data_IF_401834574221
#
_entry.id   IF_401834574221
#
_cell.length_a   1.000
_cell.length_b   1.000
_cell.length_c   1.000
_cell.angle_alpha   90.00
_cell.angle_beta   90.00
_cell.angle_gamma   90.00
#
_symmetry.space_group_name_H-M   'P 1'
#
loop_
_entity.id
_entity.type
_entity.pdbx_description
1 polymer ?
#
# COMPACT_ATOMS: atom_id res chain seq x y z
N UNK A 1 -14.63 20.84 12.27
CA UNK A 1 -16.19 20.44 11.40
C UNK A 1 -16.01 20.98 9.88
N UNK A 2 -15.86 19.60 8.82
CA UNK A 2 -15.63 19.76 7.73
C UNK A 2 -16.89 20.02 6.84
N UNK A 3 -17.37 21.13 6.80
CA UNK A 3 -18.70 21.40 6.33
C UNK A 3 -18.10 21.84 4.82
N UNK A 4 -17.97 21.30 4.03
CA UNK A 4 -18.23 21.65 2.72
C UNK A 4 -19.06 20.01 1.99
N UNK A 5 -19.60 19.86 2.35
CA UNK A 5 -20.72 18.77 1.60
C UNK A 5 -20.92 18.91 -0.10
N UNK A 6 -20.27 18.80 -0.81
CA UNK A 6 -20.52 18.18 -2.20
C UNK A 6 -21.41 17.20 -2.13
N UNK A 7 -22.29 17.46 -1.82
CA UNK A 7 -24.00 16.39 -1.91
C UNK A 7 -23.51 14.59 -2.97
N UNK A 8 -22.32 14.95 -3.82
CA UNK A 8 -22.61 13.76 -5.30
C UNK A 8 -21.52 13.16 -4.59
N UNK A 9 -20.43 13.10 -4.05
CA UNK A 9 -19.69 12.18 -3.69
C UNK A 9 -19.82 11.50 -2.41
N UNK A 10 -20.58 10.41 -2.15
CA UNK A 10 -20.52 9.72 -0.70
C UNK A 10 -19.26 8.73 -0.55
N UNK A 11 -18.31 9.15 -1.20
CA UNK A 11 -16.95 8.35 -0.87
C UNK A 11 -16.04 9.18 -0.82
N UNK A 12 -16.03 10.24 -0.54
CA UNK A 12 -14.87 11.25 -0.53
C UNK A 12 -15.01 11.23 1.03
N UNK A 13 -13.93 11.37 1.53
CA UNK A 13 -13.66 10.99 2.85
C UNK A 13 -13.08 12.78 3.76
N UNK A 14 -12.38 13.14 2.78
CA UNK A 14 -11.88 14.63 3.14
C UNK A 14 -11.50 15.17 1.78
N UNK A 15 -11.88 16.71 2.08
CA UNK A 15 -11.46 17.68 0.87
C UNK A 15 -10.59 18.63 1.61
N UNK A 16 -9.91 19.62 0.64
CA UNK A 16 -9.26 20.44 1.00
C UNK A 16 -10.42 22.11 0.81
N UNK A 17 -10.45 23.06 1.95
CA UNK A 17 -11.34 23.90 1.41
C UNK A 17 -11.05 25.43 0.84
N UNK A 18 -9.90 25.02 0.20
CA UNK A 18 -8.95 25.47 -0.46
C UNK A 18 -9.01 25.49 -1.85
N UNK A 19 -9.06 27.11 -2.59
CA UNK A 19 -9.61 26.93 -4.08
C UNK A 19 -8.71 26.44 -4.83
N UNK A 20 -8.35 25.09 -5.39
CA UNK A 20 -7.73 24.55 -6.14
C UNK A 20 -7.91 24.92 -7.72
N UNK A 21 -6.18 25.18 -7.98
CA UNK A 21 -6.58 25.94 -9.47
C UNK A 21 -7.09 25.10 -10.60
N UNK A 22 -8.31 25.25 -10.98
CA UNK A 22 -8.73 24.40 -12.31
C UNK A 22 -8.18 23.91 -12.63
N UNK A 23 -7.28 24.65 -13.23
CA UNK A 23 -6.15 24.62 -14.46
C UNK A 23 -4.98 24.04 -14.25
N UNK A 24 -4.69 23.39 -13.59
CA UNK A 24 -4.01 22.50 -13.47
C UNK A 24 -4.54 20.83 -13.20
N UNK A 25 -3.65 20.08 -14.39
CA UNK A 25 -4.22 18.99 -14.51
C UNK A 25 -3.79 18.02 -13.05
N UNK A 26 -4.41 17.53 -11.97
CA UNK A 26 -4.47 16.30 -10.77
C UNK A 26 -4.09 15.34 -11.52
N UNK A 27 -3.07 14.74 -9.92
CA UNK A 27 -2.74 13.80 -9.94
C UNK A 27 -3.06 13.12 -9.44
N UNK A 28 -3.83 11.71 -9.69
CA UNK A 28 -5.17 11.10 -9.01
C UNK A 28 -4.34 9.33 -8.29
N UNK A 29 -3.77 9.04 -7.01
CA UNK A 29 -2.75 8.50 -6.83
C UNK A 29 -4.57 7.07 -5.94
N UNK A 30 -3.90 5.97 -7.02
CA UNK A 30 -5.01 4.38 -6.03
C UNK A 30 -4.11 3.85 -5.28
N UNK A 31 -4.69 3.13 -4.35
CA UNK A 31 -3.92 2.18 -3.35
C UNK A 31 -5.16 1.18 -3.54
N UNK A 32 -4.58 -0.52 -4.18
CA UNK A 32 -6.31 -1.55 -3.97
C UNK A 32 -5.79 -2.04 -2.37
N UNK A 33 -6.84 -1.75 -1.73
CA UNK A 33 -7.10 -2.66 -0.32
C UNK A 33 -7.40 -4.44 -0.36
N UNK A 34 -7.35 -4.84 -1.56
CA UNK A 34 -8.07 -6.07 -1.51
C UNK A 34 -9.25 -6.15 -1.85
N UNK A 35 -10.19 -5.28 -2.27
CA UNK A 35 -11.88 -5.24 -2.15
C UNK A 35 -12.42 -3.69 -3.22
N UNK A 36 -11.61 -2.51 -2.56
CA UNK A 36 -11.40 -1.23 -3.25
C UNK A 36 -10.27 -0.48 -3.26
N UNK A 37 -10.46 1.05 -3.89
CA UNK A 37 -9.55 1.72 -4.07
C UNK A 37 -9.96 2.85 -2.97
N UNK A 38 -8.86 2.93 -2.47
CA UNK A 38 -8.74 4.34 -1.51
C UNK A 38 -7.93 5.27 -2.79
N UNK A 39 -8.24 6.12 -2.58
CA UNK A 39 -7.69 7.40 -3.50
C UNK A 39 -7.38 8.85 -2.88
N UNK A 40 -6.43 9.61 -3.85
CA UNK A 40 -6.09 10.60 -3.42
C UNK A 40 -6.06 11.46 -5.06
N UNK A 41 -6.26 12.65 -4.79
CA UNK A 41 -6.56 13.48 -5.53
C UNK A 41 -5.19 14.75 -5.16
N UNK A 42 -4.42 14.64 -5.93
CA UNK A 42 -3.48 15.85 -5.88
C UNK A 42 -3.36 16.99 -6.87
N UNK A 43 -3.32 18.38 -6.78
CA UNK A 43 -2.39 19.35 -7.60
C UNK A 43 -1.58 20.18 -7.06
N UNK A 44 -0.74 20.16 -7.56
CA UNK A 44 0.44 20.87 -7.65
C UNK A 44 1.40 20.16 -6.20
N UNK A 45 1.34 18.85 -6.07
CA UNK A 45 2.13 18.51 -5.11
C UNK A 45 1.22 18.73 -3.99
N UNK A 46 -0.15 19.25 -3.45
CA UNK A 46 -0.91 19.67 -2.68
C UNK A 46 -2.26 18.25 -2.68
N UNK A 47 -2.33 17.08 -1.55
CA UNK A 47 -3.66 16.93 -1.81
C UNK A 47 -4.98 17.85 -1.65
N UNK A 48 -5.77 17.31 -2.41
CA UNK A 48 -7.22 18.18 -2.90
C UNK A 48 -8.13 17.07 -2.10
N UNK A 49 -8.34 15.78 -2.26
CA UNK A 49 -9.08 14.92 -2.28
C UNK A 49 -8.49 13.60 -1.48
N UNK A 50 -9.47 12.91 -0.60
CA UNK A 50 -9.13 11.71 0.00
C UNK A 50 -10.32 10.70 0.14
N UNK A 51 -10.57 9.45 -0.42
CA UNK A 51 -11.83 8.69 -0.05
C UNK A 51 -11.55 7.23 -0.72
N UNK A 52 -13.03 6.58 -1.06
CA UNK A 52 -12.58 5.37 -1.16
C UNK A 52 -13.70 5.59 -2.85
N UNK A 53 -13.17 4.29 -3.59
CA UNK A 53 -13.71 3.98 -4.73
C UNK A 53 -14.20 2.75 -4.79
N UNK A 54 -15.53 2.63 -4.82
CA UNK A 54 -15.84 1.17 -5.01
C UNK A 54 -15.97 1.25 -6.69
N UNK A 55 -16.08 -0.12 -7.63
CA UNK A 55 -16.20 -0.88 -9.02
C UNK A 55 -17.33 0.45 -9.75
N UNK A 56 -17.44 0.89 -11.05
CA UNK A 56 -17.58 1.65 -11.37
C UNK A 56 -17.72 3.39 -10.73
N UNK A 57 -17.14 3.54 -9.74
CA UNK A 57 -17.38 4.98 -9.18
C UNK A 57 -16.08 5.74 -9.65
N UNK A 58 -15.15 5.28 -11.02
CA UNK A 58 -14.14 5.72 -11.53
C UNK A 58 -14.61 6.69 -12.65
N UNK A 59 -15.55 6.86 -13.32
CA UNK A 59 -15.97 7.38 -14.06
C UNK A 59 -16.79 8.95 -13.66
N UNK A 60 -17.27 8.48 -12.34
CA UNK A 60 -17.91 9.81 -11.69
C UNK A 60 -16.48 10.58 -10.71
N UNK A 61 -15.42 9.92 -10.37
CA UNK A 61 -14.36 10.90 -9.71
C UNK A 61 -14.15 11.56 -11.06
N UNK A 62 -13.63 11.40 -11.99
CA UNK A 62 -13.37 11.81 -13.29
C UNK A 62 -14.20 12.97 -13.55
N UNK A 63 -15.12 12.77 -13.65
CA UNK A 63 -16.56 13.74 -14.07
C UNK A 63 -16.30 15.10 -12.93
N UNK A 64 -16.60 14.76 -11.82
CA UNK A 64 -16.23 15.41 -10.80
C UNK A 64 -15.01 16.54 -10.71
N UNK A 65 -13.63 16.25 -11.07
CA UNK A 65 -12.64 16.48 -11.04
C UNK A 65 -12.67 17.38 -12.51
N UNK A 66 -13.40 17.50 -13.83
CA UNK A 66 -13.13 18.21 -14.40
C UNK A 66 -12.27 17.51 -15.59
N UNK A 67 -11.24 16.70 -14.88
CA UNK A 67 -10.04 16.30 -15.59
C UNK A 67 -10.35 15.45 -16.85
N UNK A 68 -9.72 16.30 -17.96
CA UNK A 68 -10.07 15.07 -18.94
C UNK A 68 -8.44 14.29 -19.32
N UNK A 69 -7.74 14.58 -18.67
CA UNK A 69 -6.57 13.21 -19.05
C UNK A 69 -5.68 13.58 -17.46
N UNK A 70 -5.63 13.08 -16.05
CA UNK A 70 -5.26 13.24 -15.16
C UNK A 70 -4.27 11.95 -15.67
N UNK A 71 -3.13 12.57 -14.80
CA UNK A 71 -2.12 11.59 -14.16
C UNK A 71 -2.08 10.36 -13.38
N UNK A 72 -2.40 8.90 -13.56
CA UNK A 72 -2.70 8.00 -12.93
C UNK A 72 -1.23 7.15 -12.36
N UNK A 73 -1.02 7.41 -10.92
CA UNK A 73 -0.49 6.37 -9.96
C UNK A 73 -1.15 5.22 -9.34
N UNK A 74 -0.94 4.32 -9.47
CA UNK A 74 -1.18 3.04 -8.73
C UNK A 74 -0.86 2.27 -8.31
N UNK A 75 -1.40 1.36 -7.21
CA UNK A 75 -0.46 0.53 -5.99
C UNK A 75 -1.92 -0.64 -5.98
N UNK A 76 -1.06 -1.75 -6.28
CA UNK A 76 -1.59 -3.01 -6.11
C UNK A 76 -0.97 -4.33 -5.23
N UNK A 77 -1.56 -5.32 -4.32
CA UNK A 77 -1.17 -6.12 -3.41
C UNK A 77 -0.66 -7.18 -5.04
N UNK A 78 0.92 -8.01 -5.10
CA UNK A 78 1.12 -8.77 -5.75
C UNK A 78 0.24 -10.09 -5.42
N UNK A 79 0.02 -10.88 -6.39
CA UNK A 79 -0.08 -12.40 -6.12
C UNK A 79 0.86 -13.11 -5.87
N UNK A 80 2.51 -12.53 -6.50
CA UNK A 80 3.39 -13.21 -5.95
C UNK A 80 4.75 -12.38 -6.03
N UNK A 81 5.76 -12.34 -5.13
CA UNK A 81 6.99 -11.47 -5.15
C UNK A 81 7.85 -12.38 -4.30
N UNK A 82 8.65 -12.00 -5.54
CA UNK A 82 10.25 -12.54 -4.52
C UNK A 82 11.33 -11.92 -4.44
N UNK A 83 12.29 -11.38 -3.54
CA UNK A 83 13.62 -10.56 -3.11
C UNK A 83 14.63 -11.24 -3.71
N UNK A 84 15.61 -10.57 -4.06
CA UNK A 84 16.62 -11.12 -4.76
C UNK A 84 17.91 -10.02 -4.33
N UNK A 85 18.50 -10.16 -3.18
CA UNK A 85 19.63 -9.32 -3.15
C UNK A 85 20.59 -8.82 -4.47
N UNK A 86 21.14 -7.58 -4.14
CA UNK A 86 22.00 -6.95 -5.48
C UNK A 86 22.97 -7.92 -6.21
N UNK A 87 23.66 -8.37 -4.84
CA UNK A 87 24.82 -9.63 -5.36
C UNK A 87 24.82 -10.39 -5.89
N UNK A 88 23.99 -10.87 -5.91
CA UNK A 88 22.95 -12.33 -6.88
C UNK A 88 22.63 -11.80 -8.14
N UNK A 89 21.92 -10.58 -7.99
CA UNK A 89 21.12 -10.33 -9.23
C UNK A 89 21.69 -10.62 -10.54
N UNK A 90 22.84 -10.64 -10.85
CA UNK A 90 23.41 -10.62 -12.23
C UNK A 90 23.22 -12.38 -12.62
N UNK A 91 23.30 -13.18 -11.79
CA UNK A 91 23.17 -14.58 -11.68
C UNK A 91 22.02 -15.30 -11.84
N UNK A 92 20.94 -14.06 -10.95
CA UNK A 92 19.00 -14.54 -11.39
C UNK A 92 18.73 -14.46 -12.75
N UNK A 93 19.35 -13.73 -13.36
CA UNK A 93 18.80 -12.55 -14.54
C UNK A 93 18.91 -14.26 -15.78
N UNK A 94 19.46 -15.43 -15.29
CA UNK A 94 19.56 -16.63 -16.46
C UNK A 94 18.64 -17.68 -15.91
N UNK A 95 17.63 -17.81 -15.12
CA UNK A 95 17.11 -18.72 -14.16
C UNK A 95 15.98 -18.54 -13.79
N UNK A 96 15.09 -17.24 -14.44
CA UNK A 96 13.16 -16.94 -14.07
C UNK A 96 12.57 -18.35 -13.53
N UNK A 97 13.34 -19.51 -14.84
CA UNK A 97 12.67 -20.69 -14.88
C UNK A 97 12.40 -21.42 -13.47
N UNK A 98 13.62 -20.96 -12.88
CA UNK A 98 13.66 -22.26 -11.27
C UNK A 98 13.20 -21.20 -9.97
N UNK A 99 12.65 -20.27 -9.96
CA UNK A 99 11.90 -19.14 -9.36
C UNK A 99 9.87 -19.63 -9.37
N UNK A 100 9.53 -20.33 -10.55
CA UNK A 100 7.96 -20.68 -10.79
C UNK A 100 7.10 -19.81 -10.72
N UNK A 101 8.24 -18.30 -11.57
CA UNK A 101 7.60 -16.91 -11.81
C UNK A 101 6.11 -16.45 -12.65
N UNK A 102 5.38 -16.23 -12.84
CA UNK A 102 4.18 -16.47 -13.83
C UNK A 102 5.14 -15.51 -15.00
N UNK A 103 4.25 -15.80 -15.95
CA UNK A 103 4.86 -14.71 -17.56
C UNK A 103 4.42 -13.70 -17.34
N UNK A 104 3.85 -12.55 -16.50
CA UNK A 104 3.66 -11.35 -16.56
C UNK A 104 3.77 -10.59 -15.46
N UNK A 105 5.41 -11.11 -15.47
CA UNK A 105 6.65 -10.43 -14.12
C UNK A 105 7.11 -9.39 -14.44
N UNK A 106 7.48 -8.40 -13.64
CA UNK A 106 7.90 -7.17 -13.64
C UNK A 106 9.21 -7.08 -12.48
N UNK A 107 10.17 -5.91 -12.90
CA UNK A 107 11.07 -6.09 -11.36
C UNK A 107 11.27 -4.95 -11.30
N UNK A 108 11.25 -4.89 -9.87
CA UNK A 108 11.13 -3.48 -8.97
C UNK A 108 12.82 -3.32 -8.20
N UNK A 109 13.31 -2.33 -8.46
CA UNK A 109 14.72 -2.06 -8.03
C UNK A 109 14.32 -1.31 -6.78
N UNK A 110 14.80 -1.39 -5.59
CA UNK A 110 15.31 -1.04 -4.74
C UNK A 110 16.34 -0.76 -4.37
N UNK A 111 16.74 0.79 -4.24
CA UNK A 111 17.83 1.45 -4.37
C UNK A 111 18.46 1.55 -2.84
N UNK A 112 17.44 1.69 -2.11
CA UNK A 112 17.75 2.13 -0.53
C UNK A 112 17.95 0.57 0.07
N UNK A 113 17.28 -0.38 -0.19
CA UNK A 113 17.40 -1.58 0.16
C UNK A 113 18.38 -2.60 -0.02
N UNK A 114 18.64 -2.45 -1.72
CA UNK A 114 19.94 -2.57 -2.49
C UNK A 114 19.48 -4.29 -2.68
N UNK A 115 18.33 -4.37 -3.34
CA UNK A 115 17.78 -5.43 -3.89
C UNK A 115 16.65 -5.76 -4.97
N UNK A 116 16.50 -6.22 -5.53
CA UNK A 116 15.57 -6.34 -6.80
C UNK A 116 14.55 -7.26 -6.70
N UNK A 117 13.31 -6.80 -6.32
CA UNK A 117 12.01 -7.57 -6.48
C UNK A 117 11.43 -7.72 -7.90
N UNK A 118 11.23 -9.08 -8.07
CA UNK A 118 10.45 -9.70 -9.02
C UNK A 118 8.68 -10.21 -8.73
N UNK A 119 7.84 -9.55 -9.67
CA UNK A 119 6.83 -9.28 -8.99
C UNK A 119 6.06 -9.87 -10.19
N UNK A 120 4.52 -10.21 -9.67
CA UNK A 120 3.56 -10.46 -11.05
C UNK A 120 2.40 -9.13 -11.18
N UNK A 121 2.42 -9.03 -12.15
CA UNK A 121 1.65 -7.70 -12.66
C UNK A 121 0.40 -8.17 -12.50
N UNK A 122 -0.61 -8.41 -11.82
CA UNK A 122 -2.00 -9.20 -11.84
C UNK A 122 -2.61 -8.33 -11.45
N UNK A 123 -3.03 -7.00 -11.83
CA UNK A 123 -3.80 -5.83 -11.59
C UNK A 123 -5.04 -6.74 -12.51
N UNK A 124 -6.19 -6.93 -11.87
CA UNK A 124 -7.67 -6.93 -12.80
C UNK A 124 -7.75 -6.18 -13.89
N UNK A 125 -8.12 -6.94 -15.07
CA UNK A 125 -8.37 -6.22 -16.17
C UNK A 125 -9.57 -5.99 -16.20
N UNK A 126 -10.15 -5.92 -15.95
CA UNK A 126 -11.58 -5.38 -15.30
C UNK A 126 -11.44 -4.03 -14.81
N UNK A 127 -10.63 -3.89 -14.39
CA UNK A 127 -10.18 -2.44 -14.09
C UNK A 127 -9.85 -0.92 -14.67
N UNK A 128 -9.23 -1.69 -15.72
CA UNK A 128 -8.33 -1.13 -16.39
C UNK A 128 -9.01 -1.05 -17.97
N UNK A 129 -10.16 -1.76 -18.16
CA UNK A 129 -11.51 -1.53 -19.13
C UNK A 129 -12.24 -0.36 -19.03
N UNK A 130 -12.74 0.19 -17.80
CA UNK A 130 -13.45 0.80 -17.56
C UNK A 130 -13.20 2.37 -18.40
N UNK A 131 -14.14 2.58 -19.08
CA UNK A 131 -14.18 3.85 -19.90
C UNK A 131 -13.29 5.07 -19.31
N UNK A 132 -12.43 5.71 -19.66
CA UNK A 132 -11.26 6.51 -18.90
C UNK A 132 -10.50 6.57 -18.05
N UNK A 133 -10.25 4.58 -17.90
CA UNK A 133 -8.96 4.83 -17.10
C UNK A 133 -7.87 4.28 -18.61
N UNK A 134 -8.47 3.54 -19.54
CA UNK A 134 -8.30 3.13 -20.57
C UNK A 134 -7.64 4.18 -21.58
N UNK A 135 -7.79 5.51 -21.48
CA UNK A 135 -7.58 6.69 -22.35
C UNK A 135 -6.28 7.43 -21.60
N UNK A 136 -6.52 7.32 -19.70
CA UNK A 136 -5.73 8.61 -19.27
C UNK A 136 -4.38 7.97 -19.30
N UNK A 137 -4.00 6.82 -19.47
CA UNK A 137 -2.48 6.07 -19.89
C UNK A 137 -2.29 5.89 -17.81
N UNK A 138 -1.54 4.77 -17.56
CA UNK A 138 -1.03 4.52 -16.32
C UNK A 138 0.70 5.25 -16.30
N UNK A 139 0.80 6.23 -15.36
CA UNK A 139 1.76 6.57 -15.42
C UNK A 139 2.72 5.90 -14.72
N UNK A 140 2.43 5.22 -13.49
CA UNK A 140 3.28 4.36 -12.89
C UNK A 140 2.42 3.40 -12.19
N UNK A 141 3.25 2.23 -11.64
CA UNK A 141 2.33 1.04 -10.71
C UNK A 141 3.44 0.87 -9.61
N UNK A 142 3.01 0.57 -8.63
CA UNK A 142 4.14 0.45 -7.49
C UNK A 142 3.31 -0.99 -6.61
N UNK A 143 4.12 -2.23 -6.53
CA UNK A 143 3.65 -3.23 -5.54
C UNK A 143 3.43 -2.29 -4.56
N UNK A 144 2.20 -2.78 -3.83
CA UNK A 144 1.78 -2.58 -2.67
C UNK A 144 2.71 -2.47 -1.57
N UNK A 145 3.34 -3.48 -1.47
CA UNK A 145 4.73 -4.51 -0.56
C UNK A 145 5.90 -3.04 -0.15
N UNK A 146 6.40 -2.88 -1.93
CA UNK A 146 7.31 -2.05 -2.25
C UNK A 146 7.26 -0.05 -1.75
N UNK A 147 6.22 -0.39 -1.33
CA UNK A 147 5.48 1.35 -0.56
C UNK A 147 6.37 0.98 1.33
N UNK A 148 6.53 -0.40 1.76
CA UNK A 148 7.01 -0.22 3.03
C UNK A 148 8.11 -0.41 2.85
N UNK A 149 8.60 -1.17 1.76
CA UNK A 149 10.44 -0.95 1.81
C UNK A 149 11.13 0.31 1.32
N UNK A 150 10.53 1.43 0.48
CA UNK A 150 11.53 2.51 0.77
C UNK A 150 10.72 3.45 1.45
N UNK A 151 9.61 3.28 2.31
CA UNK A 151 9.40 4.15 3.32
C UNK A 151 9.31 3.14 4.95
N UNK A 152 10.27 2.87 5.34
CA UNK A 152 10.49 1.45 6.07
C UNK A 152 10.28 2.36 7.44
N UNK A 153 9.08 2.00 8.58
CA UNK A 153 8.99 2.32 9.74
C UNK A 153 10.10 3.07 10.55
N UNK A 154 10.02 4.43 11.17
CA UNK A 154 11.08 5.08 11.72
C UNK A 154 11.09 4.44 13.47
N UNK A 155 11.28 2.94 13.42
CA UNK A 155 11.53 2.09 15.17
C UNK A 155 12.98 2.21 15.38
N UNK A 156 13.17 2.13 16.45
CA UNK A 156 14.62 1.92 17.15
C UNK A 156 15.44 1.00 16.95
N UNK A 157 14.36 -0.08 17.10
CA UNK A 157 14.84 -1.37 17.19
C UNK A 157 14.25 -2.62 15.72
N UNK A 158 14.13 -3.31 16.11
CA UNK A 158 13.44 -4.79 14.83
C UNK A 158 12.08 -4.49 15.39
N UNK A 159 10.93 -4.70 14.09
CA UNK A 159 10.16 -4.55 13.80
C UNK A 159 9.61 -5.19 12.76
N UNK A 160 7.88 -5.86 13.34
CA UNK A 160 7.02 -6.30 12.29
C UNK A 160 6.13 -5.57 11.60
N UNK A 161 6.30 -5.17 10.21
CA UNK A 161 4.98 -4.78 9.00
C UNK A 161 4.29 -5.54 8.45
N UNK A 162 2.70 -5.29 8.65
CA UNK A 162 2.04 -6.15 8.17
C UNK A 162 0.96 -4.93 7.03
N UNK A 163 0.95 -5.47 5.89
CA UNK A 163 0.20 -4.72 5.35
C UNK A 163 -1.61 -5.97 5.25
N UNK A 164 -2.28 -5.46 5.73
CA UNK A 164 -3.52 -6.28 5.65
C UNK A 164 -4.79 -6.45 4.72
N UNK A 165 -4.63 -7.20 4.22
CA UNK A 165 -5.95 -7.03 3.49
C UNK A 165 -6.78 -8.36 3.71
N UNK A 166 -7.99 -8.40 3.16
CA UNK A 166 -9.21 -9.50 3.18
C UNK A 166 -8.73 -10.74 3.07
N UNK A 167 -7.55 -10.97 1.78
CA UNK A 167 -7.69 -12.72 1.89
C UNK A 167 -6.38 -13.07 1.88
N UNK A 168 -5.64 -11.53 2.81
CA UNK A 168 -3.34 -12.56 2.83
C UNK A 168 -2.64 -11.37 3.36
N UNK A 169 -1.97 -11.46 3.84
CA UNK A 169 -0.89 -10.81 4.65
C UNK A 169 0.33 -10.57 3.99
N UNK A 170 0.78 -9.15 3.64
CA UNK A 170 1.94 -9.30 3.46
C UNK A 170 2.93 -8.65 4.56
N UNK A 171 3.68 -9.65 4.94
CA UNK A 171 4.70 -9.40 6.32
C UNK A 171 5.67 -9.04 5.90
N UNK A 172 6.65 -8.09 6.14
CA UNK A 172 7.74 -7.15 6.10
C UNK A 172 8.47 -7.06 7.49
N UNK A 173 9.87 -7.55 7.31
CA UNK A 173 10.28 -7.26 8.66
C UNK A 173 11.90 -6.18 8.82
N UNK A 174 11.72 -6.11 9.34
CA UNK A 174 12.81 -4.89 9.75
C UNK A 174 13.82 -4.93 10.69
N UNK A 175 15.28 -4.81 10.50
CA UNK A 175 16.09 -4.30 11.67
C UNK A 175 16.51 -3.08 12.07
N UNK A 176 17.30 -3.02 13.02
CA UNK A 176 17.67 -1.36 12.91
C UNK A 176 18.00 -0.74 11.94
N UNK A 177 17.67 0.58 11.86
CA UNK A 177 18.38 1.59 10.08
C UNK A 177 17.29 1.13 9.21
N UNK A 178 16.22 0.26 9.60
CA UNK A 178 14.63 0.18 8.64
C UNK A 178 15.67 -0.73 7.27
N UNK A 179 16.46 -1.52 7.65
CA UNK A 179 16.86 -2.67 6.63
C UNK A 179 16.25 -3.86 6.58
N UNK A 180 15.53 -4.06 5.52
CA UNK A 180 14.40 -5.35 5.55
C UNK A 180 15.37 -6.80 4.67
N UNK A 181 14.85 -7.49 6.34
CA UNK A 181 15.74 -8.64 6.51
C UNK A 181 14.50 -9.98 6.16
N UNK A 182 13.23 -9.70 5.65
CA UNK A 182 12.43 -10.24 5.48
C UNK A 182 11.19 -9.90 4.76
N UNK A 183 10.54 -10.50 3.82
CA UNK A 183 9.26 -10.38 3.61
C UNK A 183 8.43 -11.85 2.77
N UNK A 184 7.66 -11.78 3.39
CA UNK A 184 6.66 -12.84 1.93
C UNK A 184 4.91 -12.19 2.57
N UNK A 185 4.54 -13.07 1.29
CA UNK A 185 2.92 -12.90 1.41
C UNK A 185 2.64 -14.42 1.90
N UNK A 186 1.47 -14.21 2.84
CA UNK A 186 0.49 -15.05 3.12
C UNK A 186 -0.59 -14.98 2.92
N UNK A 187 -1.63 -16.35 2.45
CA UNK A 187 -2.99 -16.37 2.28
C UNK A 187 -3.59 -16.33 3.22
N UNK A 188 -4.18 -16.03 3.42
CA UNK A 188 -4.73 -15.70 5.12
C UNK A 188 -6.61 -15.67 4.70
N UNK A 189 -7.26 -16.31 4.37
CA UNK A 189 -8.93 -15.95 4.19
C UNK A 189 -9.67 -16.18 5.37
N UNK A 190 -9.28 -16.83 6.21
CA UNK A 190 -9.58 -16.65 8.29
C UNK A 190 -8.81 -15.67 9.13
N UNK A 191 -9.23 -15.21 10.20
CA UNK A 191 -8.49 -14.81 11.17
C UNK A 191 -7.62 -16.29 11.61
N UNK A 192 -7.68 -17.25 11.99
CA UNK A 192 -6.76 -18.37 12.17
C UNK A 192 -5.42 -18.38 11.29
N UNK A 193 -5.76 -18.19 9.92
CA UNK A 193 -4.73 -18.58 9.02
C UNK A 193 -3.48 -17.14 9.33
N UNK A 194 -4.28 -15.88 9.40
CA UNK A 194 -3.20 -15.22 10.02
C UNK A 194 -2.81 -14.91 10.73
N UNK A 195 -3.74 -15.66 12.05
CA UNK A 195 -2.32 -15.81 13.48
C UNK A 195 -1.80 -16.80 12.96
N UNK A 196 -1.83 -17.76 12.89
CA UNK A 196 -1.20 -18.89 12.72
C UNK A 196 0.58 -18.22 11.31
N UNK A 197 0.28 -17.34 10.38
CA UNK A 197 1.04 -16.97 9.37
C UNK A 197 1.84 -16.05 10.46
N UNK A 198 1.38 -14.89 11.16
CA UNK A 198 1.82 -13.96 11.98
C UNK A 198 3.08 -14.58 12.91
N UNK A 199 1.97 -15.69 13.81
CA UNK A 199 3.49 -16.72 14.59
C UNK A 199 4.03 -17.34 13.92
N UNK A 200 4.47 -17.60 12.61
CA UNK A 200 5.29 -18.44 11.98
C UNK A 200 6.59 -17.73 11.58
N UNK A 201 6.13 -15.94 11.68
CA UNK A 201 7.08 -15.38 10.72
C UNK A 201 8.11 -15.19 12.03
N UNK A 202 7.59 -14.54 13.41
CA UNK A 202 8.31 -14.57 14.78
C UNK A 202 9.01 -16.16 15.19
N UNK A 203 8.25 -17.31 15.22
CA UNK A 203 9.48 -18.08 15.16
C UNK A 203 10.33 -18.00 13.95
N UNK A 204 10.09 -17.89 12.80
CA UNK A 204 10.82 -18.34 11.70
C UNK A 204 12.40 -17.35 12.07
N UNK A 205 12.05 -15.80 12.51
CA UNK A 205 12.98 -14.71 12.40
C UNK A 205 13.54 -14.98 13.82
N UNK A 206 13.51 -15.93 14.91
CA UNK A 206 13.69 -16.25 16.02
C UNK A 206 13.28 -14.74 16.74
N UNK A 207 12.56 -14.85 16.60
CA UNK A 207 12.00 -12.85 17.57
C UNK A 207 11.04 -13.30 18.46
N UNK A 208 11.06 -12.49 19.32
CA UNK A 208 10.19 -12.57 20.54
C UNK A 208 8.98 -11.30 20.32
N UNK A 209 7.94 -11.88 20.64
CA UNK A 209 6.89 -10.75 19.84
C UNK A 209 6.43 -9.79 21.44
N UNK A 210 7.42 -10.15 22.94
CA UNK A 210 7.33 -9.11 23.80
C UNK A 210 8.35 -8.09 23.77
N UNK A 211 9.43 -8.47 22.70
CA UNK A 211 10.07 -7.40 22.18
C UNK A 211 10.42 -6.77 21.17
N UNK A 212 9.82 -7.49 19.83
CA UNK A 212 9.44 -6.96 18.65
C UNK A 212 7.84 -6.52 18.21
N UNK A 213 7.97 -5.05 18.40
CA UNK A 213 6.21 -4.83 17.81
C UNK A 213 6.13 -4.72 16.45
N UNK A 214 4.64 -4.95 16.70
CA UNK A 214 4.18 -5.59 15.25
C UNK A 214 3.17 -4.07 14.71
N UNK A 215 3.74 -3.81 13.76
CA UNK A 215 3.11 -2.16 13.10
C UNK A 215 2.19 -2.59 12.04
N UNK A 216 0.94 -2.67 11.69
CA UNK A 216 0.20 -2.58 10.59
C UNK A 216 -0.97 -1.88 9.90
N UNK A 217 -1.33 -1.89 8.28
CA UNK A 217 -1.38 -0.55 8.05
C UNK A 217 -2.72 -1.39 6.88
N UNK A 218 -3.56 -0.94 6.38
CA UNK A 218 -4.29 -1.59 5.16
C UNK A 218 -5.92 -1.68 5.66
N UNK A 219 -6.32 -2.80 5.20
CA UNK A 219 -7.64 -3.24 5.40
C UNK A 219 -8.47 -4.71 5.69
N UNK A 220 -8.69 -5.09 6.73
CA UNK A 220 -9.22 -6.08 7.09
C UNK A 220 -10.42 -6.03 8.32
N UNK A 221 -11.26 -6.77 7.28
CA UNK A 221 -12.90 -6.92 8.31
C UNK A 221 -12.69 -7.13 10.18
N UNK A 222 -11.81 -8.14 9.74
CA UNK A 222 -11.25 -8.99 11.07
C UNK A 222 -10.20 -8.92 11.63
N UNK A 223 -9.78 -7.63 11.06
CA UNK A 223 -8.17 -7.41 11.81
C UNK A 223 -8.33 -7.47 13.85
N UNK A 224 -9.55 -6.44 14.10
CA UNK A 224 -8.96 -6.57 15.83
C UNK A 224 -9.23 -8.07 16.39
N UNK A 225 -10.02 -8.56 15.65
CA UNK A 225 -10.28 -10.20 16.06
C UNK A 225 -8.65 -10.72 16.34
N UNK A 226 -8.09 -10.59 14.88
CA UNK A 226 -6.31 -10.93 15.15
C UNK A 226 -5.84 -10.42 15.75
N UNK A 227 -5.90 -8.95 16.06
CA UNK A 227 -4.98 -8.32 16.75
C UNK A 227 -5.20 -8.95 18.19
N UNK A 228 -6.01 -9.08 18.77
CA UNK A 228 -6.71 -9.51 20.12
C UNK A 228 -6.20 -10.93 20.35
N UNK A 229 -6.24 -11.87 19.13
CA UNK A 229 -5.47 -13.10 19.30
C UNK A 229 -4.13 -12.83 19.13
N UNK A 230 -3.16 -12.22 19.00
CA UNK A 230 -2.11 -11.72 18.77
C UNK A 230 -1.29 -11.58 20.01
N UNK A 231 -2.52 -10.61 20.42
CA UNK A 231 -1.92 -9.74 22.11
C UNK A 231 -1.89 -10.82 23.29
N UNK A 232 -1.82 -12.09 23.26
CA UNK A 232 -0.83 -12.87 23.83
C UNK A 232 -0.23 -13.66 23.91
N UNK A 233 0.70 -12.97 22.75
CA UNK A 233 2.38 -13.19 22.53
C UNK A 233 3.30 -11.76 21.79
N UNK A 234 2.44 -11.20 21.13
CA UNK A 234 3.07 -9.88 21.05
C UNK A 234 2.14 -8.47 21.80
N UNK A 235 3.60 -8.05 22.44
CA UNK A 235 3.06 -7.37 23.63
C UNK A 235 2.68 -5.70 22.98
N UNK A 236 3.03 -5.14 21.83
CA UNK A 236 2.85 -3.81 20.84
C UNK A 236 2.09 -4.20 19.75
N UNK A 237 0.95 -3.89 19.37
CA UNK A 237 0.39 -3.91 18.09
C UNK A 237 -0.52 -2.84 18.13
N UNK A 238 0.41 -2.33 16.47
CA UNK A 238 -0.19 -0.75 16.59
C UNK A 238 -0.47 0.00 14.82
N UNK A 239 -1.26 0.39 14.54
CA UNK A 239 -1.37 1.11 13.28
C UNK A 239 0.16 2.02 13.02
N UNK A 240 0.63 1.59 12.13
CA UNK A 240 1.43 1.88 11.58
C UNK A 240 1.52 3.29 11.25
N UNK A 241 2.65 3.85 11.70
CA UNK A 241 2.78 5.34 11.96
C UNK A 241 2.92 6.48 9.83
N UNK A 242 1.99 7.72 10.28
CA UNK A 242 2.42 8.10 8.65
C UNK A 242 3.57 8.28 8.36
N UNK A 243 3.91 8.15 7.43
CA UNK A 243 5.30 8.76 6.51
C UNK A 243 5.43 10.12 7.14
N UNK A 244 6.55 10.48 7.04
CA UNK A 244 6.80 12.00 7.39
C UNK A 244 6.56 12.76 6.16
N UNK A 245 6.27 14.23 5.91
CA UNK A 245 6.15 14.81 4.84
C UNK A 245 4.48 15.03 4.54
N UNK A 246 3.95 14.45 5.31
CA UNK A 246 2.19 14.25 4.46
C UNK A 246 1.67 16.25 5.37
N UNK A 247 1.08 16.51 4.62
CA UNK A 247 0.70 18.01 5.00
C UNK A 247 -0.24 17.67 6.26
N UNK A 248 -0.06 18.52 7.07
CA UNK A 248 -0.83 19.22 8.18
C UNK A 248 -2.42 19.48 8.23
N UNK A 249 -2.56 19.93 7.06
CA UNK A 249 -3.88 20.12 6.90
C UNK A 249 -5.06 18.65 6.96
N UNK A 250 -4.39 17.40 6.44
CA UNK A 250 -4.98 16.20 6.27
C UNK A 250 -5.23 15.49 7.79
N UNK A 251 -5.28 16.29 9.05
CA UNK A 251 -5.02 16.16 10.50
C UNK A 251 -5.42 14.77 11.12
N UNK A 252 -6.48 14.10 11.47
CA UNK A 252 -6.49 13.10 12.27
C UNK A 252 -6.56 11.70 10.84
N UNK A 253 -6.69 12.04 9.46
CA UNK A 253 -6.69 11.45 8.36
C UNK A 253 -5.36 10.32 8.72
N UNK A 254 -4.64 11.45 8.66
CA UNK A 254 -3.10 10.81 8.47
C UNK A 254 -2.95 9.74 9.26
N UNK A 255 -3.71 9.49 10.52
CA UNK A 255 -3.54 8.31 11.00
C UNK A 255 -4.31 6.91 10.76
N UNK A 256 -5.26 7.54 9.79
CA UNK A 256 -6.35 6.12 8.79
C UNK A 256 -5.29 5.08 8.61
N UNK A 257 -5.62 3.76 8.92
CA UNK A 257 -4.82 2.64 8.57
C UNK A 257 -4.86 2.37 7.28
N UNK A 258 -6.22 2.17 6.97
CA UNK A 258 -6.22 1.91 5.07
C UNK A 258 -5.64 3.31 4.03
N UNK A 259 -5.60 4.60 4.45
CA UNK A 259 -4.89 5.51 4.05
C UNK A 259 -3.39 5.77 4.01
N UNK A 260 -2.62 4.87 4.86
CA UNK A 260 -1.47 4.44 4.98
C UNK A 260 -0.34 4.00 3.28
N UNK A 261 -1.34 3.02 3.09
CA UNK A 261 -0.70 2.48 0.99
C UNK A 261 -0.78 4.27 0.52
N UNK A 262 -1.71 5.05 -0.13
CA UNK A 262 -2.13 5.26 -0.85
C UNK A 262 -1.00 6.95 -0.25
N UNK A 263 -0.54 7.12 0.95
CA UNK A 263 -0.28 8.22 1.64
C UNK A 263 1.52 8.52 1.10
N UNK A 264 1.64 6.72 1.34
CA UNK A 264 3.21 6.57 0.95
C UNK A 264 3.32 6.39 -0.63
N UNK A 265 2.40 5.76 -1.48
CA UNK A 265 2.20 6.10 -3.01
C UNK A 265 2.52 7.16 -3.25
N UNK A 266 1.66 8.23 -2.29
CA UNK A 266 2.07 9.44 -3.18
C UNK A 266 3.18 10.59 -2.64
N UNK A 267 4.22 9.91 -1.98
CA UNK A 267 5.30 9.97 -1.43
C UNK A 267 6.43 9.53 -2.44
N UNK A 268 6.10 8.73 -2.83
CA UNK A 268 7.22 8.06 -3.36
C UNK A 268 7.22 8.14 -5.34
N UNK A 269 6.21 8.83 -5.36
CA UNK A 269 5.88 9.23 -7.17
C UNK A 269 6.07 10.69 -6.75
N UNK A 270 5.89 11.75 -6.43
CA UNK A 270 6.39 12.79 -6.11
C UNK A 270 7.42 13.06 -5.94
#
# INVERSE_FOLDING_TARGET
>A
MVTGSNPTLSFVWWSTSEEVDAAATPDVYLAHDGRRFTFMVAHADQPSLVGALEPGDWVRLLTTLGAKNPRIFYSWPTSWCTLIPDALWPSFLLDRAVLGAPNNTQVYRSVQQKFHAIYSQDAPEEWFSEPGLSNSGVDAFWPSEALNWELPPVAPERTLVVLVHPECLHISAFERSGTLVYHNRFDASTANDALYALGLVYEHLGWSGIEVPLFWHGFRPDWDRIAQGMGSFVLDIKPLSPPKGLPDALGDWRMHPSLQSIFRLWLCAS
#
